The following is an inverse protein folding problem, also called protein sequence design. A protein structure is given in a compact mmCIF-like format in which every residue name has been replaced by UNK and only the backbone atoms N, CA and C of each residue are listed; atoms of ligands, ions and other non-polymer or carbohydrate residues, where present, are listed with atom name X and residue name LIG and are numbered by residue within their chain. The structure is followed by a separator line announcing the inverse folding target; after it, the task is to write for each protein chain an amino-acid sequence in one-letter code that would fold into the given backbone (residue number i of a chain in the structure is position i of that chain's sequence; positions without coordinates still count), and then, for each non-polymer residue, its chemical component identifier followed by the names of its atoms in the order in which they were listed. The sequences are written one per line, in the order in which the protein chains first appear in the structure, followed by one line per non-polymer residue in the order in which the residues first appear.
data_IF_639295645826
#
_entry.id   IF_639295645826
#
_cell.length_a   1.000
_cell.length_b   1.000
_cell.length_c   1.000
_cell.angle_alpha   90.00
_cell.angle_beta   90.00
_cell.angle_gamma   90.00
#
_symmetry.space_group_name_H-M   'P 1'
#
loop_
_entity.id
_entity.type
_entity.pdbx_description
1 polymer ?
#
# COMPACT_ATOMS: atom_id res chain seq x y z
N UNK A 1 26.00 -40.02 -73.51
CA UNK A 1 25.74 -40.05 -71.76
C UNK A 1 26.06 -38.58 -71.97
N UNK A 2 24.25 -37.53 -72.48
CA UNK A 2 24.18 -36.56 -71.86
C UNK A 2 23.01 -36.14 -71.43
N UNK A 3 21.81 -37.23 -71.55
CA UNK A 3 20.66 -36.68 -71.41
C UNK A 3 20.10 -37.47 -70.17
N UNK A 4 20.63 -37.74 -69.13
CA UNK A 4 19.79 -38.63 -68.14
C UNK A 4 20.48 -37.68 -66.50
N UNK A 5 20.88 -36.65 -66.65
CA UNK A 5 21.55 -36.23 -65.75
C UNK A 5 19.97 -34.80 -65.02
N UNK A 6 19.07 -34.57 -66.20
CA UNK A 6 18.57 -33.13 -66.49
C UNK A 6 17.34 -33.56 -65.54
N UNK A 7 16.52 -35.13 -65.59
CA UNK A 7 15.48 -35.55 -64.99
C UNK A 7 15.14 -35.58 -63.21
N UNK A 8 16.85 -35.20 -62.35
CA UNK A 8 16.56 -35.57 -60.79
C UNK A 8 16.65 -34.56 -60.39
N UNK A 9 16.99 -33.28 -60.81
CA UNK A 9 17.19 -31.97 -60.18
C UNK A 9 15.65 -31.30 -59.79
N UNK A 10 14.59 -31.69 -60.89
CA UNK A 10 13.42 -31.20 -61.25
C UNK A 10 12.54 -31.37 -60.03
N UNK A 11 13.13 -32.29 -59.64
CA UNK A 11 12.10 -33.58 -58.49
C UNK A 11 12.66 -33.17 -56.49
N UNK A 12 13.66 -32.64 -57.03
CA UNK A 12 14.11 -32.15 -55.58
C UNK A 12 13.42 -30.72 -54.77
N UNK A 13 13.25 -29.57 -55.77
CA UNK A 13 12.66 -28.52 -56.16
C UNK A 13 11.14 -28.54 -55.50
N UNK A 14 10.34 -29.43 -55.76
CA UNK A 14 9.12 -29.47 -55.52
C UNK A 14 8.61 -30.08 -54.07
N UNK A 15 9.30 -30.46 -53.46
CA UNK A 15 9.16 -30.98 -52.05
C UNK A 15 9.73 -30.05 -50.65
N UNK A 16 9.90 -28.81 -51.30
CA UNK A 16 10.37 -27.71 -50.14
C UNK A 16 9.16 -26.85 -50.53
N UNK A 17 8.09 -26.89 -51.00
CA UNK A 17 7.07 -26.01 -51.25
C UNK A 17 6.35 -26.04 -50.50
N UNK A 18 6.17 -26.86 -49.35
CA UNK A 18 4.50 -27.69 -48.98
C UNK A 18 4.81 -27.24 -46.79
N UNK A 19 5.90 -27.03 -46.92
CA UNK A 19 6.17 -26.27 -45.40
C UNK A 19 5.39 -25.13 -45.25
N UNK A 20 4.15 -24.98 -45.45
CA UNK A 20 3.89 -24.17 -45.20
C UNK A 20 3.50 -23.45 -43.64
N UNK A 21 3.62 -22.18 -43.96
CA UNK A 21 3.61 -21.18 -42.69
C UNK A 21 2.60 -21.72 -41.56
N UNK A 22 1.93 -22.64 -40.96
CA UNK A 22 1.62 -22.14 -39.59
C UNK A 22 3.08 -21.56 -38.68
N UNK A 23 3.22 -20.52 -38.61
CA UNK A 23 3.72 -20.06 -37.40
C UNK A 23 2.79 -20.13 -35.72
N UNK A 24 2.75 -21.29 -35.25
CA UNK A 24 2.40 -21.40 -33.99
C UNK A 24 3.80 -20.41 -32.95
N UNK A 25 2.94 -19.57 -32.77
CA UNK A 25 3.74 -18.62 -31.94
C UNK A 25 4.21 -19.90 -30.88
N UNK A 26 5.52 -19.95 -30.34
CA UNK A 26 5.47 -20.57 -29.36
C UNK A 26 4.93 -19.91 -27.93
N UNK A 27 4.87 -21.14 -27.30
CA UNK A 27 3.69 -20.05 -26.01
C UNK A 27 5.01 -19.60 -25.53
N UNK A 28 4.01 -18.13 -25.42
CA UNK A 28 4.71 -17.19 -24.04
C UNK A 28 5.19 -17.27 -23.07
N UNK A 29 6.99 -17.78 -22.75
CA UNK A 29 7.30 -18.56 -21.55
C UNK A 29 7.63 -17.50 -20.68
N UNK A 30 7.68 -16.01 -21.20
CA UNK A 30 8.07 -14.54 -20.28
C UNK A 30 6.99 -13.95 -19.61
N UNK A 31 7.41 -14.67 -18.35
CA UNK A 31 6.46 -13.01 -17.36
C UNK A 31 7.55 -11.58 -17.23
N UNK A 32 6.37 -10.66 -17.39
CA UNK A 32 7.39 -9.26 -16.76
C UNK A 32 6.12 -8.76 -15.64
N UNK A 33 6.63 -8.72 -14.48
CA UNK A 33 6.27 -8.16 -13.14
C UNK A 33 6.77 -6.93 -12.98
N UNK A 34 6.13 -5.62 -12.69
CA UNK A 34 6.30 -4.78 -12.10
C UNK A 34 6.37 -4.67 -10.41
N UNK A 35 7.26 -3.79 -9.89
CA UNK A 35 6.99 -3.52 -8.36
C UNK A 35 7.35 -2.38 -7.98
N UNK A 36 6.76 -2.18 -7.08
CA UNK A 36 6.89 -0.54 -6.53
C UNK A 36 7.87 -1.01 -5.33
N UNK A 37 8.03 -1.98 -4.55
CA UNK A 37 8.74 -2.16 -3.58
C UNK A 37 10.16 -2.40 -3.96
N UNK A 38 10.56 -1.14 -3.21
CA UNK A 38 11.85 -1.44 -3.97
C UNK A 38 13.12 -2.32 -3.02
N UNK A 39 12.44 -2.39 -1.74
CA UNK A 39 13.60 -3.00 -0.87
C UNK A 39 13.29 -4.41 -1.17
N UNK A 40 12.09 -4.76 -1.37
CA UNK A 40 11.76 -6.49 -1.44
C UNK A 40 11.83 -7.13 -3.11
N UNK A 41 12.63 -6.26 -3.78
CA UNK A 41 12.58 -6.63 -5.24
C UNK A 41 13.02 -7.74 -5.72
N UNK A 42 14.61 -7.69 -4.71
CA UNK A 42 15.73 -8.95 -5.15
C UNK A 42 15.03 -10.14 -4.37
N UNK A 43 13.92 -9.97 -3.15
CA UNK A 43 13.42 -11.37 -2.66
C UNK A 43 12.59 -11.83 -3.98
N UNK A 44 11.36 -10.84 -4.16
CA UNK A 44 10.54 -11.20 -5.36
C UNK A 44 11.10 -12.10 -6.44
N UNK A 45 12.51 -10.93 -6.75
CA UNK A 45 13.26 -11.94 -8.66
C UNK A 45 13.41 -13.25 -7.99
N UNK A 46 13.61 -13.68 -6.91
CA UNK A 46 14.42 -15.05 -5.62
C UNK A 46 13.29 -16.02 -5.84
N UNK A 47 12.13 -15.47 -5.13
CA UNK A 47 10.76 -16.40 -6.13
C UNK A 47 10.46 -16.31 -7.49
N UNK A 48 10.64 -15.44 -8.14
CA UNK A 48 10.06 -15.94 -9.47
C UNK A 48 11.15 -16.37 -10.33
N UNK A 49 12.74 -16.37 -10.04
CA UNK A 49 13.23 -17.33 -10.31
C UNK A 49 13.22 -18.75 -10.08
N UNK A 50 12.22 -18.85 -8.81
CA UNK A 50 12.45 -20.66 -8.40
C UNK A 50 11.13 -21.31 -8.97
N UNK A 51 9.57 -19.98 -8.79
CA UNK A 51 8.60 -20.89 -9.69
C UNK A 51 8.72 -20.70 -11.50
N UNK A 52 9.28 -20.07 -12.16
CA UNK A 52 9.63 -19.95 -12.95
C UNK A 52 11.02 -20.92 -13.47
N UNK A 53 11.62 -21.21 -12.87
CA UNK A 53 12.10 -22.37 -13.17
C UNK A 53 11.22 -23.69 -12.82
N UNK A 54 10.36 -23.90 -11.50
CA UNK A 54 9.97 -25.19 -11.48
C UNK A 54 8.72 -25.13 -12.80
N UNK A 55 8.16 -24.33 -13.35
CA UNK A 55 7.03 -24.22 -14.23
C UNK A 55 7.40 -23.54 -15.98
N UNK A 56 8.85 -23.74 -16.25
CA UNK A 56 9.35 -23.65 -17.71
C UNK A 56 9.06 -21.93 -17.86
N UNK A 57 9.01 -20.94 -17.50
CA UNK A 57 8.86 -19.37 -17.53
C UNK A 57 10.52 -18.29 -16.93
N UNK A 58 10.42 -17.60 -17.59
CA UNK A 58 11.39 -16.90 -17.73
C UNK A 58 10.94 -15.96 -16.89
N UNK A 59 10.84 -15.50 -15.81
CA UNK A 59 9.98 -14.31 -14.93
C UNK A 59 11.34 -13.03 -14.72
N UNK A 60 10.80 -11.91 -14.80
CA UNK A 60 11.35 -10.58 -14.93
C UNK A 60 10.85 -9.59 -13.75
N UNK A 61 11.31 -9.54 -12.55
CA UNK A 61 11.13 -8.14 -11.79
C UNK A 61 11.74 -6.91 -11.84
N UNK A 62 10.77 -6.18 -12.30
CA UNK A 62 11.76 -4.57 -12.68
C UNK A 62 11.05 -3.34 -11.31
N UNK A 63 11.94 -3.34 -11.01
CA UNK A 63 11.55 -2.01 -9.53
C UNK A 63 11.43 -0.78 -10.32
N UNK A 64 10.13 -0.18 -10.46
CA UNK A 64 9.18 1.28 -10.69
C UNK A 64 8.41 1.41 -10.13
N UNK A 65 8.29 2.52 -9.97
CA UNK A 65 7.23 3.22 -9.44
C UNK A 65 5.38 3.29 -10.55
N UNK A 66 5.04 2.43 -10.61
CA UNK A 66 4.01 2.63 -11.70
C UNK A 66 3.23 3.43 -11.41
N UNK A 67 2.94 4.28 -12.55
CA UNK A 67 1.82 5.05 -12.69
C UNK A 67 0.81 4.62 -13.83
N UNK A 68 -0.68 5.15 -13.62
CA UNK A 68 -1.36 4.34 -14.63
C UNK A 68 -1.31 5.27 -16.15
N UNK A 69 -0.82 5.97 -16.32
CA UNK A 69 -0.55 6.28 -17.70
C UNK A 69 1.30 5.46 -18.29
N UNK A 70 1.77 5.57 -17.47
CA UNK A 70 3.03 4.88 -17.64
C UNK A 70 2.99 3.22 -18.16
N UNK A 71 1.89 2.85 -17.17
CA UNK A 71 1.52 0.96 -17.39
C UNK A 71 0.63 1.38 -18.39
N UNK A 72 -0.55 1.76 -18.50
CA UNK A 72 -0.98 1.90 -19.91
C UNK A 72 -0.23 2.20 -21.52
N UNK A 73 0.97 2.70 -21.10
CA UNK A 73 1.84 2.75 -22.19
C UNK A 73 2.60 1.54 -22.87
N UNK A 74 2.95 1.08 -21.93
CA UNK A 74 4.22 -0.39 -21.22
C UNK A 74 3.31 -1.87 -21.92
N UNK A 75 2.08 -1.50 -21.98
CA UNK A 75 1.09 -2.68 -21.44
C UNK A 75 0.91 -3.36 -23.53
N UNK A 76 1.52 -1.91 -24.26
CA UNK A 76 0.83 -2.26 -25.66
C UNK A 76 2.25 -2.53 -26.20
N UNK A 77 3.53 -2.90 -25.39
CA UNK A 77 4.77 -3.38 -26.12
C UNK A 77 5.22 -4.83 -25.73
N UNK A 78 5.19 -5.78 -26.06
CA UNK A 78 5.43 -7.05 -26.68
C UNK A 78 6.16 -7.24 -25.38
N UNK A 79 7.08 -6.40 -24.77
CA UNK A 79 7.58 -6.65 -23.34
C UNK A 79 6.75 -5.60 -22.22
N UNK A 80 5.36 -5.56 -22.76
CA UNK A 80 4.63 -4.76 -21.61
C UNK A 80 4.73 -6.19 -20.25
N UNK A 81 4.50 -5.00 -19.07
CA UNK A 81 4.13 -5.65 -17.67
C UNK A 81 2.87 -6.84 -17.85
N UNK A 82 2.83 -8.20 -17.28
CA UNK A 82 1.89 -9.24 -17.08
C UNK A 82 1.09 -9.00 -16.11
N UNK A 83 1.61 -8.73 -14.66
CA UNK A 83 0.93 -8.01 -13.46
C UNK A 83 1.97 -7.13 -12.73
N UNK A 84 0.99 -6.60 -11.55
CA UNK A 84 2.06 -5.62 -10.99
C UNK A 84 1.67 -6.27 -9.24
N UNK A 85 2.94 -6.02 -8.85
CA UNK A 85 3.24 -6.89 -7.44
C UNK A 85 3.48 -5.71 -6.27
N UNK A 86 2.85 -5.82 -5.94
CA UNK A 86 3.15 -4.22 -4.08
C UNK A 86 2.82 -3.15 -5.03
N UNK A 87 1.39 -2.81 -4.93
CA UNK A 87 1.20 -1.10 -5.00
C UNK A 87 0.42 -0.99 -4.00
N UNK A 88 0.28 0.34 -3.30
CA UNK A 88 -1.02 0.84 -2.21
C UNK A 88 -2.07 0.61 -2.87
N UNK A 89 -3.07 0.23 -2.19
CA UNK A 89 -4.69 -0.42 -2.50
C UNK A 89 -5.37 0.90 -3.33
N UNK A 90 -5.15 1.98 -2.58
CA UNK A 90 -5.59 3.43 -2.83
C UNK A 90 -5.47 3.73 -4.37
N UNK A 91 -4.27 3.49 -4.93
CA UNK A 91 -4.28 3.21 -6.34
C UNK A 91 -5.10 2.49 -7.22
N UNK A 92 -5.53 1.54 -7.12
CA UNK A 92 -6.17 0.19 -7.72
C UNK A 92 -7.10 0.50 -8.18
N UNK A 93 -8.24 1.44 -7.91
CA UNK A 93 -9.13 2.04 -8.59
C UNK A 93 -9.00 2.43 -9.63
N UNK A 94 -8.00 3.43 -9.73
CA UNK A 94 -6.93 4.31 -10.90
C UNK A 94 -7.00 3.31 -12.36
N UNK A 95 -6.74 1.88 -11.89
CA UNK A 95 -5.75 0.80 -12.85
C UNK A 95 -7.41 0.25 -13.37
N UNK A 96 -8.41 -0.13 -12.68
CA UNK A 96 -9.16 -0.27 -12.94
C UNK A 96 -10.48 0.69 -13.55
N UNK A 97 -10.54 1.84 -13.43
CA UNK A 97 -11.58 2.67 -14.08
C UNK A 97 -10.89 3.18 -15.42
N UNK A 98 -9.19 2.92 -15.59
CA UNK A 98 -8.61 2.66 -16.80
C UNK A 98 -8.63 1.39 -17.88
N UNK A 99 -9.50 0.58 -17.35
CA UNK A 99 -9.48 -0.69 -17.95
C UNK A 99 -8.29 -1.17 -18.15
N UNK A 100 -7.22 -1.47 -17.20
CA UNK A 100 -5.64 -1.88 -17.48
C UNK A 100 -5.64 -3.68 -16.29
N UNK A 101 -6.55 -3.66 -15.18
CA UNK A 101 -6.44 -4.63 -14.30
C UNK A 101 -7.65 -5.77 -14.67
N UNK A 102 -7.08 -6.93 -14.57
CA UNK A 102 -7.98 -8.06 -15.14
C UNK A 102 -8.69 -8.09 -13.53
N UNK A 103 -10.20 -9.09 -13.82
CA UNK A 103 -10.84 -9.33 -12.62
C UNK A 103 -10.13 -10.93 -12.35
N UNK A 104 -10.33 -11.10 -10.54
CA UNK A 104 -9.88 -12.17 -10.40
C UNK A 104 -10.61 -13.53 -10.65
N UNK A 105 -9.83 -14.08 -10.75
CA UNK A 105 -10.65 -15.76 -11.15
C UNK A 105 -11.52 -16.18 -9.91
N UNK A 106 -12.70 -16.43 -10.02
CA UNK A 106 -13.60 -16.53 -8.35
C UNK A 106 -12.75 -17.62 -7.57
N UNK A 107 -12.47 -18.53 -7.85
CA UNK A 107 -11.64 -19.89 -7.33
C UNK A 107 -10.38 -19.52 -6.91
N UNK A 108 -9.50 -18.20 -7.08
CA UNK A 108 -8.10 -18.37 -7.07
C UNK A 108 -7.66 -18.41 -5.71
N UNK A 109 -8.48 -17.33 -4.32
CA UNK A 109 -8.13 -17.47 -3.56
C UNK A 109 -9.61 -17.23 -2.38
N UNK A 110 -9.60 -18.04 -1.27
CA UNK A 110 -10.85 -18.02 -0.01
C UNK A 110 -10.37 -16.11 0.49
N UNK A 111 -11.23 -15.59 0.92
CA UNK A 111 -11.53 -14.20 1.51
C UNK A 111 -11.25 -14.52 2.77
N UNK A 112 -11.49 -15.46 3.62
CA UNK A 112 -11.31 -15.72 4.52
C UNK A 112 -10.11 -16.33 5.29
N UNK A 113 -9.02 -16.68 4.29
CA UNK A 113 -7.87 -16.88 4.85
C UNK A 113 -7.07 -15.44 4.84
N UNK A 114 -7.15 -14.51 4.24
CA UNK A 114 -7.12 -13.25 4.76
C UNK A 114 -8.01 -12.06 5.93
N UNK A 115 -6.61 -10.91 6.32
CA UNK A 115 -7.27 -9.84 7.18
C UNK A 115 -8.70 -9.00 6.17
N UNK A 116 -9.53 -8.81 7.07
CA UNK A 116 -10.75 -8.28 6.18
C UNK A 116 -10.28 -7.07 5.82
N UNK A 117 -9.65 -6.36 6.56
CA UNK A 117 -9.29 -4.95 5.60
C UNK A 117 -8.79 -5.10 4.45
N UNK A 118 -7.97 -6.08 4.62
CA UNK A 118 -6.58 -6.47 2.84
C UNK A 118 -7.62 -7.07 2.06
N UNK A 119 -8.49 -8.12 2.23
CA UNK A 119 -9.65 -8.39 1.29
C UNK A 119 -10.23 -7.07 0.49
N UNK A 120 -11.19 -6.20 1.64
CA UNK A 120 -11.84 -4.90 1.26
C UNK A 120 -11.13 -3.84 0.41
N UNK A 121 -9.76 -4.38 0.10
CA UNK A 121 -8.91 -3.37 -0.70
C UNK A 121 -8.72 -4.15 -1.71
N UNK A 122 -9.14 -5.10 -1.90
CA UNK A 122 -8.89 -5.36 -3.12
C UNK A 122 -10.62 -5.79 -4.22
N UNK A 123 -11.01 -5.04 -3.74
CA UNK A 123 -12.20 -5.12 -4.09
C UNK A 123 -12.83 -3.30 -4.89
N UNK A 124 -13.04 -2.76 -6.40
CA UNK A 124 -13.69 -1.77 -6.54
C UNK A 124 -15.07 -2.09 -7.12
N UNK A 125 -15.66 -1.02 -6.78
CA UNK A 125 -16.97 -1.52 -7.07
C UNK A 125 -18.17 -2.69 -6.68
N UNK A 126 -17.69 -3.42 -6.21
CA UNK A 126 -17.80 -4.63 -5.75
C UNK A 126 -17.71 -5.79 -6.69
N UNK A 127 -16.69 -5.85 -7.34
CA UNK A 127 -15.67 -6.95 -8.22
C UNK A 127 -14.25 -7.00 -7.06
N UNK A 128 -13.72 -8.17 -7.60
CA UNK A 128 -12.19 -8.25 -7.05
C UNK A 128 -11.31 -8.35 -7.93
N UNK A 129 -9.95 -7.42 -8.30
CA UNK A 129 -9.37 -7.31 -9.01
C UNK A 129 -8.00 -7.49 -8.59
N UNK A 130 -7.60 -7.80 -7.04
CA UNK A 130 -6.35 -8.10 -6.72
C UNK A 130 -6.23 -8.89 -6.21
N UNK A 131 -5.51 -9.42 -5.41
CA UNK A 131 -5.02 -10.42 -4.86
C UNK A 131 -3.83 -9.37 -3.63
N UNK A 132 -4.57 -9.56 -2.16
CA UNK A 132 -3.56 -8.90 -0.96
C UNK A 132 -2.47 -9.49 -0.64
N UNK A 133 -1.11 -9.09 -0.57
CA UNK A 133 0.16 -9.45 -0.53
C UNK A 133 0.61 -9.15 0.75
N UNK A 134 0.43 -8.11 1.46
CA UNK A 134 0.88 -7.49 2.40
C UNK A 134 0.04 -6.15 3.72
N UNK A 135 0.05 -6.20 4.59
CA UNK A 135 -0.78 -5.04 5.32
C UNK A 135 0.02 -4.05 6.20
N UNK A 136 -0.26 -3.07 6.40
CA UNK A 136 0.31 -2.23 7.05
C UNK A 136 -0.49 -0.82 7.39
N UNK A 137 0.14 -0.11 8.42
CA UNK A 137 -0.61 1.03 9.46
C UNK A 137 0.49 1.92 9.92
N UNK A 138 -0.08 2.44 10.84
CA UNK A 138 1.08 3.57 11.65
C UNK A 138 1.06 2.82 13.16
N UNK A 139 1.69 3.35 14.01
CA UNK A 139 1.67 2.83 15.28
C UNK A 139 2.88 3.85 16.07
N UNK A 140 2.50 3.88 17.06
CA UNK A 140 3.38 5.48 17.84
C UNK A 140 4.54 4.28 18.64
N UNK A 141 5.84 4.84 18.07
CA UNK A 141 7.29 4.57 18.38
C UNK A 141 7.51 6.27 19.69
N UNK A 142 8.12 4.87 20.86
CA UNK A 142 8.93 5.94 21.54
C UNK A 142 10.17 5.85 21.55
N UNK A 143 11.25 6.59 21.88
CA UNK A 143 12.47 6.33 22.73
C UNK A 143 12.50 6.19 24.02
N UNK A 144 13.19 4.90 24.49
CA UNK A 144 13.78 4.36 25.36
C UNK A 144 14.29 5.06 26.47
N UNK A 145 14.74 5.64 25.56
CA UNK A 145 15.93 6.54 27.00
C UNK A 145 15.29 8.12 27.32
N UNK A 146 13.83 8.42 26.92
CA UNK A 146 13.31 9.67 27.15
C UNK A 146 12.22 9.13 27.51
N UNK A 147 11.60 7.69 27.66
CA UNK A 147 10.08 7.33 27.94
C UNK A 147 10.32 6.37 28.51
N UNK A 148 9.95 5.99 30.27
CA UNK A 148 9.47 5.20 30.65
C UNK A 148 8.64 4.01 30.56
N UNK A 149 7.61 4.95 30.63
CA UNK A 149 6.08 3.85 30.04
C UNK A 149 5.05 5.15 29.29
N UNK A 150 4.65 4.32 28.42
CA UNK A 150 4.12 4.78 27.14
C UNK A 150 2.36 5.82 27.90
N UNK A 151 2.30 6.50 27.35
CA UNK A 151 0.55 7.38 27.87
C UNK A 151 -0.41 6.85 27.19
N UNK A 152 -1.02 5.79 27.91
CA UNK A 152 -2.46 5.50 27.61
C UNK A 152 -3.63 6.16 26.64
N UNK A 153 -3.67 7.35 26.40
CA UNK A 153 -4.62 8.46 25.76
C UNK A 153 -3.50 8.98 25.63
N UNK A 154 -4.13 10.58 24.65
CA UNK A 154 -3.44 11.23 23.72
C UNK A 154 -3.72 12.84 24.67
N UNK A 155 -4.24 12.91 25.47
CA UNK A 155 -4.55 13.37 26.28
C UNK A 155 -3.26 13.34 27.49
N UNK A 156 -2.89 12.31 28.23
CA UNK A 156 -1.89 12.53 28.62
C UNK A 156 -0.98 12.46 27.89
N UNK A 157 -0.48 12.31 26.95
CA UNK A 157 0.83 12.29 26.05
C UNK A 157 0.73 13.50 25.58
N UNK A 158 -0.06 14.40 25.18
CA UNK A 158 -0.04 16.11 25.36
C UNK A 158 0.61 17.05 26.18
N UNK A 159 -0.18 16.37 27.10
CA UNK A 159 0.39 16.70 28.64
C UNK A 159 1.81 17.02 29.06
N UNK A 160 2.26 15.53 28.81
CA UNK A 160 3.94 15.34 29.67
C UNK A 160 5.13 15.22 28.25
N UNK A 161 4.36 15.21 27.04
CA UNK A 161 5.19 15.17 25.54
C UNK A 161 6.42 16.51 25.70
N UNK A 162 5.62 17.68 25.62
CA UNK A 162 6.64 18.66 25.83
C UNK A 162 8.06 18.83 26.95
N UNK A 163 7.91 17.92 28.31
CA UNK A 163 8.96 17.50 28.66
C UNK A 163 10.29 16.65 28.36
N UNK A 164 9.84 15.67 27.53
CA UNK A 164 10.19 14.79 26.95
C UNK A 164 10.67 14.56 25.71
N UNK A 165 10.69 16.19 24.67
CA UNK A 165 10.92 16.25 23.77
C UNK A 165 9.86 16.15 22.58
N UNK A 166 8.83 16.34 23.15
CA UNK A 166 7.48 16.31 22.11
C UNK A 166 7.01 15.41 21.38
N UNK A 167 6.06 14.82 20.29
CA UNK A 167 5.90 13.56 19.37
C UNK A 167 5.78 14.75 18.18
N UNK A 168 6.34 13.95 17.28
CA UNK A 168 6.35 14.37 16.00
C UNK A 168 5.53 13.10 14.75
N UNK A 169 4.94 13.36 13.89
CA UNK A 169 4.61 12.95 12.94
C UNK A 169 4.15 13.83 11.70
N UNK A 170 3.90 13.20 10.48
CA UNK A 170 3.48 14.15 9.09
C UNK A 170 1.82 14.45 9.36
N UNK A 171 1.81 15.55 10.75
CA UNK A 171 0.01 15.62 11.14
C UNK A 171 -0.47 16.93 9.56
N UNK A 172 0.01 16.68 8.56
CA UNK A 172 -1.03 17.40 7.66
C UNK A 172 -1.46 16.36 6.43
N UNK A 173 -1.31 15.22 6.77
CA UNK A 173 -1.94 13.87 6.08
C UNK A 173 -2.59 13.25 6.70
N UNK A 174 -4.00 12.61 5.98
CA UNK A 174 -5.08 12.43 6.71
C UNK A 174 -4.33 10.92 7.44
N UNK A 175 -3.57 10.24 6.44
CA UNK A 175 -2.90 8.59 7.26
C UNK A 175 -2.69 9.05 8.45
N UNK A 176 -2.15 9.63 9.06
CA UNK A 176 -1.78 10.04 10.51
C UNK A 176 -3.00 10.47 11.39
N UNK A 177 -3.85 11.50 10.58
CA UNK A 177 -5.35 12.26 11.63
C UNK A 177 -5.99 11.31 11.48
N UNK A 178 -6.30 10.07 10.67
CA UNK A 178 -7.60 9.75 10.92
C UNK A 178 -8.13 9.18 12.47
N UNK A 179 -7.50 9.14 12.81
CA UNK A 179 -7.39 8.15 14.54
C UNK A 179 -8.84 9.41 15.20
N UNK A 180 -8.00 10.60 15.06
CA UNK A 180 -8.75 11.79 15.64
C UNK A 180 -10.12 12.14 15.06
N UNK A 181 -10.13 12.08 13.76
CA UNK A 181 -11.17 12.32 13.02
C UNK A 181 -12.43 11.33 13.35
N UNK A 182 -12.03 9.95 13.24
CA UNK A 182 -12.48 8.49 14.06
C UNK A 182 -13.02 8.56 15.26
N UNK A 183 -12.05 9.01 16.02
CA UNK A 183 -12.92 9.08 17.64
C UNK A 183 -13.75 10.21 17.89
N UNK A 184 -13.63 11.47 17.05
CA UNK A 184 -14.76 12.10 17.21
C UNK A 184 -16.29 11.91 16.33
N UNK A 185 -16.44 10.66 15.48
CA UNK A 185 -17.13 10.42 14.72
C UNK A 185 -17.06 10.92 13.44
N UNK A 186 -15.78 11.25 12.91
CA UNK A 186 -15.68 11.59 11.28
C UNK A 186 -15.52 10.61 10.55
N UNK A 187 -15.36 10.44 9.36
CA UNK A 187 -14.77 9.46 9.17
C UNK A 187 -14.30 9.68 6.97
N UNK A 188 -13.65 9.22 6.18
CA UNK A 188 -13.10 9.75 4.72
C UNK A 188 -14.45 9.75 4.12
N UNK A 189 -14.86 8.71 3.76
CA UNK A 189 -15.79 8.32 2.96
C UNK A 189 -16.97 7.30 3.68
N UNK A 190 -17.95 7.39 3.11
CA UNK A 190 -19.01 6.05 3.70
C UNK A 190 -19.22 4.93 3.61
N UNK A 191 -19.08 3.89 3.93
CA UNK A 191 -18.76 2.70 3.54
C UNK A 191 -19.83 1.71 3.56
N UNK A 192 -20.62 1.74 2.68
CA UNK A 192 -22.52 0.78 2.81
C UNK A 192 -22.27 -0.43 1.64
N UNK A 193 -22.73 -1.67 2.29
CA UNK A 193 -23.27 -2.35 1.54
C UNK A 193 -21.98 -2.75 0.35
N UNK A 194 -20.76 -2.95 0.85
CA UNK A 194 -19.29 -3.16 -0.13
C UNK A 194 -19.37 -2.39 -1.05
N UNK A 195 -19.17 -1.10 -0.79
CA UNK A 195 -19.20 -0.08 -1.74
C UNK A 195 -18.58 1.47 -0.91
N UNK A 196 -17.75 2.07 -1.36
CA UNK A 196 -17.62 3.65 -0.67
C UNK A 196 -19.09 4.75 -1.39
N UNK A 197 -19.32 5.23 -0.97
CA UNK A 197 -20.51 6.74 -1.43
C UNK A 197 -19.09 8.05 -1.01
N UNK A 198 -18.35 8.03 -2.09
CA UNK A 198 -17.80 9.27 -2.48
C UNK A 198 -18.14 10.11 -2.29
N UNK A 199 -19.63 10.53 -2.25
CA UNK A 199 -20.45 11.94 -2.00
C UNK A 199 -21.11 12.14 -0.73
N UNK A 200 -20.87 11.72 0.67
CA UNK A 200 -20.83 10.91 2.09
C UNK A 200 -19.52 11.50 2.16
N UNK A 201 -19.28 12.36 3.05
CA UNK A 201 -17.95 13.01 3.23
C UNK A 201 -17.82 13.34 4.80
N UNK A 202 -17.39 12.08 5.67
CA UNK A 202 -17.87 12.46 7.05
C UNK A 202 -16.69 13.19 8.09
N UNK A 203 -15.91 14.05 6.73
CA UNK A 203 -14.36 14.86 7.09
C UNK A 203 -14.83 16.47 6.82
N UNK A 204 -16.36 15.94 7.27
CA UNK A 204 -17.34 17.80 7.23
C UNK A 204 -18.33 17.40 8.23
N UNK A 205 -18.32 16.86 9.08
CA UNK A 205 -19.63 16.61 10.23
C UNK A 205 -19.14 17.68 11.55
N UNK A 206 -19.71 17.33 12.28
CA UNK A 206 -19.48 18.41 13.60
C UNK A 206 -18.10 17.50 14.70
N UNK A 207 -17.87 16.01 14.27
CA UNK A 207 -17.26 15.39 14.79
C UNK A 207 -15.79 15.82 14.09
N UNK A 208 -15.88 15.92 13.07
CA UNK A 208 -14.57 16.14 12.06
C UNK A 208 -13.94 17.34 12.58
N UNK A 209 -14.95 18.56 12.64
CA UNK A 209 -14.28 19.91 13.12
C UNK A 209 -13.68 19.81 14.54
N UNK A 210 -14.39 18.65 15.56
CA UNK A 210 -13.36 18.78 16.91
C UNK A 210 -11.91 18.11 17.09
N UNK A 211 -11.82 17.36 15.83
CA UNK A 211 -10.90 16.70 15.51
C UNK A 211 -9.61 17.46 14.56
N UNK A 212 -10.36 18.41 13.96
CA UNK A 212 -9.57 19.81 13.70
C UNK A 212 -9.19 20.70 14.49
N UNK A 213 -9.72 21.11 15.78
CA UNK A 213 -9.48 21.88 16.42
C UNK A 213 -8.52 21.60 17.62
N UNK A 214 -8.22 19.83 17.71
CA UNK A 214 -7.17 19.24 18.36
C UNK A 214 -6.23 19.64 17.08
N UNK A 215 -6.59 19.00 16.26
CA UNK A 215 -4.90 19.24 15.10
C UNK A 215 -4.42 20.23 14.82
N UNK A 216 -5.11 21.47 14.91
CA UNK A 216 -4.74 22.99 15.35
C UNK A 216 -4.10 22.90 16.19
N UNK A 217 -4.30 22.46 17.70
CA UNK A 217 -4.09 23.03 19.04
C UNK A 217 -2.58 22.44 18.77
N UNK A 218 -1.89 21.04 18.23
CA UNK A 218 -1.42 20.66 18.59
C UNK A 218 0.06 21.25 17.89
N UNK A 219 -0.10 22.02 16.73
CA UNK A 219 0.63 23.25 16.62
C UNK A 219 0.67 24.77 17.16
N UNK A 220 -0.48 25.16 17.40
CA UNK A 220 -0.52 26.48 17.81
C UNK A 220 -0.79 26.95 18.91
N UNK A 221 -1.15 25.88 19.88
CA UNK A 221 -0.90 25.98 21.67
C UNK A 221 -0.07 25.23 21.91
N UNK A 222 -0.46 24.05 21.71
CA UNK A 222 1.04 22.86 22.61
C UNK A 222 2.26 23.17 22.14
N UNK A 223 2.34 23.35 20.50
CA UNK A 223 3.90 23.17 20.15
C UNK A 223 4.39 22.50 19.65
N UNK A 224 3.60 21.51 19.40
CA UNK A 224 4.26 19.91 19.78
C UNK A 224 4.35 19.66 18.25
N UNK A 225 3.81 19.87 17.12
CA UNK A 225 4.40 20.11 15.55
C UNK A 225 4.60 21.34 14.85
N UNK A 226 5.50 21.10 13.67
CA UNK A 226 5.49 22.83 13.40
C UNK A 226 4.71 22.64 12.10
N UNK A 227 4.58 24.14 11.80
CA UNK A 227 3.84 24.35 10.76
C UNK A 227 4.85 23.54 8.98
N UNK A 228 5.78 23.65 9.42
CA UNK A 228 6.58 23.13 8.27
C UNK A 228 7.00 21.99 7.77
N UNK A 229 6.66 20.90 9.26
CA UNK A 229 6.96 19.36 9.52
C UNK A 229 6.34 18.50 8.11
N UNK A 230 7.12 17.53 7.81
CA UNK A 230 6.74 16.87 6.53
C UNK A 230 7.29 15.30 7.26
N UNK A 231 7.18 14.12 6.87
CA UNK A 231 7.28 13.19 7.29
C UNK A 231 8.99 13.17 7.41
N UNK A 232 9.74 13.20 6.71
CA UNK A 232 11.21 13.12 6.18
C UNK A 232 11.46 14.27 7.78
N UNK A 233 11.14 15.16 8.01
CA UNK A 233 11.43 16.39 8.91
C UNK A 233 11.41 14.93 10.25
N UNK A 234 10.15 14.70 10.40
CA UNK A 234 9.62 14.08 11.72
C UNK A 234 10.55 12.83 11.44
N UNK A 235 10.89 11.83 11.15
CA UNK A 235 11.79 10.64 10.82
C UNK A 235 12.96 11.05 11.81
N UNK A 236 13.59 12.25 10.56
CA UNK A 236 15.08 12.62 10.92
C UNK A 236 15.23 13.51 12.75
N UNK A 237 14.20 14.30 13.30
CA UNK A 237 14.28 14.17 14.65
C UNK A 237 14.28 13.06 15.59
N UNK A 238 12.94 12.30 15.26
CA UNK A 238 12.90 11.28 16.27
C UNK A 238 14.54 9.87 15.98
N UNK A 239 15.15 10.00 14.63
CA UNK A 239 15.94 9.18 14.84
C UNK A 239 17.21 9.63 15.07
N UNK A 240 16.96 11.34 15.50
CA UNK A 240 18.21 11.99 15.87
C UNK A 240 18.27 12.10 17.78
N UNK A 241 17.21 11.63 18.15
CA UNK A 241 16.69 11.47 19.52
C UNK A 241 16.06 12.59 20.09
N UNK A 242 16.07 13.56 18.82
CA UNK A 242 15.32 15.12 19.58
C UNK A 242 13.77 15.06 19.67
N UNK A 243 13.09 14.19 19.35
CA UNK A 243 11.54 14.08 20.07
C UNK A 243 11.16 12.23 20.33
N UNK A 244 10.68 12.51 22.22
CA UNK A 244 10.40 11.56 22.41
C UNK A 244 9.69 10.18 21.89
N UNK A 245 8.83 10.96 21.32
CA UNK A 245 7.51 10.03 20.08
C UNK A 245 6.96 10.61 18.38
N UNK A 246 6.81 9.15 18.09
CA UNK A 246 6.80 10.02 16.47
C UNK A 246 5.71 8.41 16.21
N UNK A 247 5.16 8.75 15.38
CA UNK A 247 4.10 8.26 14.63
C UNK A 247 4.72 7.49 13.25
N UNK A 248 4.65 6.79 12.86
CA UNK A 248 5.07 5.91 11.85
C UNK A 248 4.98 4.55 11.60
N UNK A 249 4.98 4.19 10.39
CA UNK A 249 4.95 2.84 10.11
C UNK A 249 6.19 1.50 9.88
N UNK A 250 6.09 0.24 9.92
CA UNK A 250 6.83 -0.69 9.33
C UNK A 250 8.22 -0.26 8.81
N UNK A 251 7.85 0.74 7.46
CA UNK A 251 9.21 0.88 7.32
C UNK A 251 10.21 2.27 7.55
N UNK A 252 9.83 2.23 8.85
CA UNK A 252 10.73 3.20 9.62
C UNK A 252 11.94 2.60 10.60
N UNK A 253 11.46 1.22 10.47
CA UNK A 253 11.78 0.45 11.96
C UNK A 253 13.62 0.39 11.17
N UNK A 254 13.94 0.00 10.05
CA UNK A 254 15.22 -0.76 9.80
C UNK A 254 15.83 0.64 9.73
N UNK A 255 15.24 2.32 9.22
CA UNK A 255 16.29 3.27 9.52
C UNK A 255 16.55 3.62 11.00
N UNK A 256 15.99 3.50 11.87
CA UNK A 256 16.18 3.94 12.86
C UNK A 256 17.00 2.57 13.34
N UNK A 257 16.83 1.31 13.40
CA UNK A 257 17.47 0.57 14.14
C UNK A 257 19.31 0.89 13.30
N UNK A 258 19.32 0.84 12.18
CA UNK A 258 20.66 1.08 11.48
C UNK A 258 21.48 2.41 12.19
N UNK A 259 20.83 3.26 12.63
CA UNK A 259 21.17 4.36 13.17
C UNK A 259 21.02 4.06 14.90
N UNK A 260 21.00 3.52 15.10
CA UNK A 260 21.17 2.78 16.59
C UNK A 260 20.30 3.50 17.62
N UNK A 261 19.28 4.21 16.94
CA UNK A 261 18.26 5.12 17.69
C UNK A 261 17.54 3.74 19.30
N UNK A 262 17.31 4.47 20.45
CA UNK A 262 16.89 3.36 21.11
C UNK A 262 15.13 3.94 21.16
N UNK A 263 14.87 2.81 20.61
CA UNK A 263 12.66 2.91 20.60
C UNK A 263 12.18 1.63 20.84
N UNK A 264 11.24 1.85 20.87
CA UNK A 264 10.27 0.52 20.38
C UNK A 264 8.95 1.11 20.28
N UNK A 265 7.91 0.07 19.85
CA UNK A 265 6.36 0.21 19.19
C UNK A 265 5.66 0.02 20.38
N UNK A 266 4.82 0.50 19.97
CA UNK A 266 3.47 0.78 21.27
C UNK A 266 2.20 0.99 20.21
N UNK A 267 1.03 0.24 20.75
CA UNK A 267 0.04 0.56 20.03
C UNK A 267 -0.42 2.51 20.21
N UNK A 268 -1.36 2.80 19.43
CA UNK A 268 -2.22 4.27 19.26
C UNK A 268 -2.56 4.83 20.85
N UNK A 269 -2.20 5.33 21.58
CA UNK A 269 -3.23 5.92 22.61
C UNK A 269 -4.53 6.32 22.05
N UNK A 270 -5.58 5.63 23.22
CA UNK A 270 -6.73 6.51 22.70
C UNK A 270 -7.19 7.83 23.09
N UNK A 271 -8.19 8.66 22.17
CA UNK A 271 -8.68 9.90 22.10
C UNK A 271 -9.91 9.69 22.42
N UNK A 272 -10.05 10.89 23.27
CA UNK A 272 -11.52 10.96 24.06
C UNK A 272 -11.99 10.02 24.10
N UNK A 273 -11.35 8.96 24.83
CA UNK A 273 -11.50 7.75 25.47
C UNK A 273 -12.36 6.64 24.30
N UNK A 274 -11.86 6.95 23.25
CA UNK A 274 -12.26 6.05 22.20
C UNK A 274 -10.84 5.48 21.14
N UNK A 275 -10.65 3.97 21.17
CA UNK A 275 -9.75 3.29 20.45
C UNK A 275 -9.40 4.73 19.19
N UNK A 276 -7.84 5.30 18.84
CA UNK A 276 -7.59 5.69 17.54
C UNK A 276 -7.70 4.94 16.03
N UNK A 277 -8.58 4.75 15.67
CA UNK A 277 -8.29 4.34 13.97
C UNK A 277 -7.65 4.51 13.33
N UNK A 278 -6.45 3.78 13.25
CA UNK A 278 -5.64 4.30 12.03
C UNK A 278 -6.56 3.41 10.66
N UNK A 279 -5.44 4.32 9.47
CA UNK A 279 -5.65 3.51 8.44
C UNK A 279 -4.84 2.58 8.25
N UNK A 280 -5.49 1.25 7.22
CA UNK A 280 -4.92 0.27 7.43
C UNK A 280 -4.69 0.16 6.09
N UNK A 281 -3.14 0.08 5.36
CA UNK A 281 -3.26 0.21 4.08
C UNK A 281 -2.69 -1.05 3.57
N UNK A 282 -2.84 -2.02 2.07
CA UNK A 282 -3.14 -3.09 1.80
C UNK A 282 -2.36 -2.98 0.36
N UNK A 283 -0.61 -3.47 0.36
CA UNK A 283 -0.28 -3.46 -0.47
C UNK A 283 -0.74 -4.96 -1.75
N UNK A 284 -1.26 -4.49 -3.18
CA UNK A 284 -2.34 -5.76 -3.29
C UNK A 284 -1.59 -5.87 -4.79
N UNK A 285 -1.84 -6.77 -5.40
CA UNK A 285 -1.16 -7.67 -6.91
C UNK A 285 -2.37 -7.68 -7.74
N UNK A 286 -1.99 -6.84 -8.94
CA UNK A 286 -3.11 -7.57 -10.18
C UNK A 286 -2.19 -8.08 -11.10
N UNK A 287 -3.32 -8.13 -12.53
CA UNK A 287 -2.53 -9.00 -13.81
C UNK A 287 -3.40 -7.88 -14.64
N UNK A 288 -2.19 -7.60 -15.71
CA UNK A 288 -2.92 -6.64 -16.76
C UNK A 288 -3.90 -7.15 -17.68
N UNK A 289 -5.02 -6.75 -17.78
CA UNK A 289 -6.05 -6.80 -18.53
C UNK A 289 -6.05 -7.60 -20.14
N UNK A 290 -4.22 -6.88 -20.57
CA UNK A 290 -4.02 -6.79 -21.55
C UNK A 290 -3.05 -8.19 -22.14
N UNK A 291 -2.40 -9.06 -20.93
CA UNK A 291 -1.74 -10.12 -20.72
C UNK A 291 -2.53 -11.16 -21.42
N UNK A 292 -1.53 -11.98 -22.27
CA UNK A 292 -1.60 -12.73 -22.94
C UNK A 292 -1.19 -14.19 -21.81
N UNK A 293 -0.91 -13.53 -20.92
CA UNK A 293 -0.71 -15.02 -19.59
C UNK A 293 -0.77 -14.82 -18.13
N UNK A 294 -2.56 -14.22 -18.18
CA UNK A 294 -3.34 -13.85 -16.93
C UNK A 294 -2.92 -15.25 -15.87
N UNK A 295 -3.27 -16.36 -16.83
CA UNK A 295 -3.63 -17.54 -15.32
C UNK A 295 -1.96 -17.48 -15.44
N UNK A 296 -1.24 -17.66 -15.74
CA UNK A 296 0.14 -17.87 -15.14
C UNK A 296 0.47 -16.39 -14.51
N UNK A 297 0.49 -15.73 -14.70
CA UNK A 297 0.31 -14.03 -13.83
C UNK A 297 0.23 -14.46 -12.54
N UNK A 298 -1.27 -15.10 -12.85
CA UNK A 298 -1.89 -15.13 -11.36
C UNK A 298 -0.98 -16.49 -10.12
N UNK A 299 -1.19 -17.48 -11.02
CA UNK A 299 -0.13 -18.52 -10.27
C UNK A 299 0.99 -18.21 -9.47
N UNK A 300 1.91 -17.04 -10.45
CA UNK A 300 3.07 -16.45 -9.77
C UNK A 300 2.63 -15.40 -8.81
N UNK A 301 1.78 -14.49 -8.51
CA UNK A 301 1.23 -13.79 -7.57
C UNK A 301 0.84 -15.12 -6.14
N UNK A 302 0.20 -16.02 -6.92
CA UNK A 302 -0.63 -16.94 -5.48
C UNK A 302 0.85 -17.47 -4.94
N UNK A 303 1.72 -18.37 -5.59
CA UNK A 303 2.74 -18.66 -5.25
C UNK A 303 3.60 -17.88 -4.47
N UNK A 304 4.02 -16.75 -4.65
CA UNK A 304 4.77 -15.38 -4.23
C UNK A 304 3.71 -15.25 -2.83
N UNK A 305 2.33 -14.85 -2.22
CA UNK A 305 1.80 -14.69 -1.24
C UNK A 305 2.03 -15.85 -0.48
N UNK A 306 1.80 -17.55 -0.92
CA UNK A 306 2.41 -18.88 -0.25
C UNK A 306 3.47 -19.01 0.21
N UNK A 307 4.20 -18.69 -0.64
CA UNK A 307 5.58 -19.09 0.23
C UNK A 307 6.85 -17.83 0.26
N UNK A 308 6.11 -16.43 -0.10
CA UNK A 308 7.59 -15.83 0.00
C UNK A 308 6.84 -14.77 1.33
N UNK A 309 6.15 -15.10 2.00
CA UNK A 309 5.85 -14.16 3.05
C UNK A 309 6.74 -13.74 4.05
N UNK A 310 7.56 -14.78 4.50
CA UNK A 310 8.74 -14.73 5.21
C UNK A 310 9.64 -13.80 4.73
N UNK A 311 9.84 -13.70 3.74
CA UNK A 311 11.26 -13.51 2.86
C UNK A 311 11.05 -12.19 2.77
N UNK A 312 9.36 -11.69 2.13
CA UNK A 312 8.87 -10.61 2.36
C UNK A 312 9.39 -9.59 3.98
N UNK A 313 8.50 -10.40 4.49
CA UNK A 313 9.11 -9.86 6.08
C UNK A 313 10.26 -9.75 6.41
N UNK A 314 11.42 -10.84 6.20
CA UNK A 314 12.62 -10.73 6.36
C UNK A 314 13.35 -9.19 5.69
N UNK A 315 12.82 -8.65 4.46
CA UNK A 315 13.76 -7.91 3.73
C UNK A 315 13.12 -6.54 3.94
N UNK A 316 11.96 -6.67 4.27
CA UNK A 316 10.83 -5.39 4.35
C UNK A 316 9.75 -4.88 5.64
N UNK A 317 9.81 -5.74 6.59
CA UNK A 317 9.05 -5.53 7.72
C UNK A 317 8.03 -5.64 7.36
N UNK A 318 7.51 -6.48 6.02
CA UNK A 318 6.08 -6.73 5.49
C UNK A 318 5.19 -7.50 6.35
N UNK A 319 4.39 -6.82 7.03
CA UNK A 319 2.99 -7.89 7.63
C UNK A 319 1.98 -8.48 6.45
N UNK A 320 2.21 -10.17 6.67
CA UNK A 320 1.89 -10.85 5.39
C UNK A 320 0.17 -10.23 5.80
N UNK A 321 -0.60 -10.14 4.22
CA UNK A 321 -1.99 -9.94 4.49
C UNK A 321 -2.74 -11.58 4.68
N UNK A 322 -2.06 -12.48 4.66
CA UNK A 322 -2.33 -13.95 4.75
C UNK A 322 -2.56 -14.07 6.84
N UNK A 323 -3.39 -14.54 7.02
CA UNK A 323 -4.08 -15.18 8.46
C UNK A 323 -2.58 -15.94 9.21
N UNK A 324 -2.46 -16.91 8.59
CA UNK A 324 -1.85 -18.32 9.32
C UNK A 324 0.18 -17.74 9.08
N UNK A 325 0.34 -16.44 7.92
CA UNK A 325 1.57 -16.31 7.79
C UNK A 325 1.72 -14.94 9.00
N UNK A 326 0.88 -14.15 9.42
CA UNK A 326 0.94 -13.55 10.39
C UNK A 326 0.75 -14.49 11.65
N UNK A 327 0.87 -15.52 12.30
CA UNK A 327 0.72 -16.26 12.99
C UNK A 327 2.02 -16.89 13.17
N UNK A 328 2.96 -16.62 11.95
CA UNK A 328 4.44 -17.48 12.05
C UNK A 328 5.05 -17.00 13.48
N UNK A 329 6.10 -17.70 14.08
CA UNK A 329 6.80 -17.68 15.43
C UNK A 329 8.26 -16.58 14.80
N UNK A 330 7.94 -16.17 13.56
CA UNK A 330 9.45 -15.11 13.24
C UNK A 330 8.53 -13.89 13.44
N UNK A 331 7.49 -14.00 12.65
CA UNK A 331 6.90 -12.70 13.35
C UNK A 331 6.01 -12.29 14.52
N UNK A 332 5.43 -13.42 15.10
CA UNK A 332 4.90 -13.29 16.43
C UNK A 332 6.09 -13.11 17.61
N UNK A 333 7.28 -13.33 17.28
CA UNK A 333 8.24 -12.87 18.17
C UNK A 333 8.83 -11.70 18.30
N UNK A 334 8.58 -11.12 17.55
CA UNK A 334 9.15 -9.42 17.29
C UNK A 334 8.37 -8.53 17.92
N UNK A 335 8.50 -7.88 18.34
CA UNK A 335 7.70 -7.00 19.44
C UNK A 335 7.07 -5.83 18.76
N UNK A 336 7.78 -5.16 17.55
CA UNK A 336 7.32 -4.30 16.79
C UNK A 336 6.15 -4.52 15.86
N UNK A 337 6.58 -5.68 15.19
CA UNK A 337 5.43 -6.85 14.76
C UNK A 337 4.08 -6.89 15.29
N UNK A 338 4.39 -7.33 16.70
CA UNK A 338 3.37 -7.29 17.19
C UNK A 338 2.17 -6.32 17.83
N UNK A 339 2.74 -4.88 18.06
CA UNK A 339 2.47 -3.71 18.16
C UNK A 339 1.61 -3.28 16.89
N UNK A 340 2.21 -3.58 15.61
CA UNK A 340 1.50 -2.93 14.37
C UNK A 340 0.46 -3.82 14.15
N UNK A 341 0.77 -5.37 14.16
CA UNK A 341 -0.73 -6.41 14.42
C UNK A 341 -1.75 -6.23 15.01
N UNK A 342 -1.18 -5.79 16.53
CA UNK A 342 -2.40 -5.36 17.53
C UNK A 342 -2.96 -3.82 16.97
N UNK A 343 -2.09 -2.93 16.31
CA UNK A 343 -3.05 -1.68 16.25
C UNK A 343 -3.62 -2.09 14.76
N UNK A 344 -3.67 -2.70 13.49
CA UNK A 344 -4.11 -3.19 12.51
C UNK A 344 -5.80 -3.85 13.00
N UNK A 345 -6.00 -4.22 14.14
CA UNK A 345 -7.07 -4.91 14.87
C UNK A 345 -8.23 -3.49 15.03
N UNK A 346 -7.45 -2.65 15.10
CA UNK A 346 -7.84 -1.00 15.59
C UNK A 346 -7.87 -0.32 14.52
N UNK A 347 -7.59 -0.90 13.17
CA UNK A 347 -7.67 0.12 12.00
C UNK A 347 -9.13 -0.32 11.18
N UNK A 348 -9.18 0.54 9.63
CA UNK A 348 -10.00 0.40 8.73
C UNK A 348 -8.93 0.95 7.52
N UNK A 349 -9.40 -0.32 6.81
CA UNK A 349 -9.18 -0.18 5.45
C UNK A 349 -8.45 1.28 4.56
N UNK A 350 -7.75 2.04 4.05
CA UNK A 350 -7.66 2.74 3.13
C UNK A 350 -9.16 2.81 1.65
N UNK A 351 -9.69 3.66 1.89
CA UNK A 351 -10.91 3.49 0.87
C UNK A 351 -9.94 2.98 -0.83
N UNK A 352 -10.64 2.40 -1.23
CA UNK A 352 -9.90 1.79 -2.80
C UNK A 352 -10.95 2.51 -3.91
N UNK A 353 -10.53 3.59 -4.19
CA UNK A 353 -11.25 4.85 -4.92
C UNK A 353 -10.49 5.85 -5.24
N UNK A 354 -10.86 6.37 -6.78
CA UNK A 354 -9.99 7.53 -6.96
C UNK A 354 -10.09 8.69 -6.65
N UNK A 355 -10.95 9.06 -5.87
CA UNK A 355 -11.16 10.00 -5.37
C UNK A 355 -10.35 10.56 -4.04
N UNK A 356 -9.63 9.11 -3.55
CA UNK A 356 -8.22 9.45 -2.82
C UNK A 356 -6.98 10.18 -3.04
N UNK A 357 -7.14 10.41 -4.55
CA UNK A 357 -5.77 10.83 -5.20
C UNK A 357 -5.95 12.59 -4.44
N UNK A 358 -7.16 13.03 -4.61
CA UNK A 358 -7.43 14.11 -4.65
C UNK A 358 -7.55 14.75 -3.18
N UNK A 359 -7.96 13.64 -2.21
CA UNK A 359 -7.94 14.18 -0.91
C UNK A 359 -6.66 14.35 -0.30
N UNK A 360 -5.60 13.29 -0.42
CA UNK A 360 -4.18 14.32 -0.35
C UNK A 360 -3.71 15.13 -0.37
N UNK A 361 -3.97 15.92 -1.20
CA UNK A 361 -3.37 17.00 -1.50
C UNK A 361 -4.89 18.03 -0.68
N UNK A 362 -5.80 17.69 -0.91
CA UNK A 362 -6.82 18.91 -0.16
C UNK A 362 -6.49 18.84 0.89
N UNK A 363 -6.55 17.57 1.82
CA UNK A 363 -6.11 17.68 3.48
C UNK A 363 -5.05 17.85 3.78
N UNK A 364 -3.61 18.01 2.93
CA UNK A 364 -2.71 18.51 3.34
C UNK A 364 -2.90 20.36 3.23
N UNK A 365 -3.50 20.66 2.44
CA UNK A 365 -3.40 21.88 1.88
C UNK A 365 -4.12 22.56 2.99
N UNK A 366 -5.59 22.21 3.37
CA UNK A 366 -5.94 22.55 4.39
C UNK A 366 -5.42 22.69 5.61
N UNK A 367 -4.99 21.69 5.89
CA UNK A 367 -4.37 21.61 7.66
C UNK A 367 -3.41 23.02 7.71
N UNK A 368 -2.53 22.75 6.28
CA UNK A 368 -1.39 23.82 6.30
C UNK A 368 -2.15 25.22 6.56
N UNK A 369 -3.41 25.55 5.88
CA UNK A 369 -3.89 26.94 5.78
C UNK A 369 -4.37 26.93 7.01
N UNK A 370 -4.94 26.03 7.88
CA UNK A 370 -5.32 26.26 9.26
C UNK A 370 -4.39 26.54 10.24
N UNK A 371 -2.95 26.00 10.18
CA UNK A 371 -2.12 26.63 11.03
C UNK A 371 -1.41 27.75 10.97
N UNK A 372 -1.47 28.11 9.71
CA UNK A 372 -0.94 29.59 9.16
C UNK A 372 -2.15 30.66 9.53
N UNK A 373 -3.40 30.29 9.96
CA UNK A 373 -4.67 30.97 10.43
C UNK A 373 -5.40 31.27 9.05
N UNK A 374 -4.86 30.86 8.04
CA UNK A 374 -6.20 31.36 6.68
C UNK A 374 -7.22 30.69 7.21
N UNK A 375 -7.39 29.46 7.54
CA UNK A 375 -8.58 28.38 7.26
C UNK A 375 -9.19 28.63 9.11
N UNK A 376 -10.65 28.73 9.50
CA UNK A 376 -10.37 28.26 11.12
C UNK A 376 -10.61 26.03 11.01
N UNK A 377 -10.98 25.57 11.94
CA UNK A 377 -10.96 24.00 11.65
C UNK A 377 -12.31 23.97 11.08
N UNK A 378 -13.25 24.10 11.02
CA UNK A 378 -14.84 24.92 10.96
C UNK A 378 -14.45 24.60 9.44
N UNK A 379 -13.68 25.57 8.76
CA UNK A 379 -13.54 25.95 7.52
C UNK A 379 -12.70 24.33 6.80
N UNK A 380 -11.58 24.31 7.34
CA UNK A 380 -11.09 22.82 6.83
C UNK A 380 -12.19 21.77 6.74
N UNK A 381 -13.05 21.90 7.54
CA UNK A 381 -14.00 20.86 7.26
C UNK A 381 -14.71 21.07 6.09
N UNK A 382 -15.39 21.91 5.70
CA UNK A 382 -16.12 22.46 4.78
C UNK A 382 -15.29 22.23 3.35
N UNK A 383 -14.17 22.24 3.47
CA UNK A 383 -13.27 22.07 1.80
C UNK A 383 -13.30 21.09 1.73
N UNK A 384 -13.59 19.66 2.30
CA UNK A 384 -13.08 18.45 2.00
C UNK A 384 -14.35 18.13 1.16
N UNK A 385 -15.63 19.14 1.55
CA UNK A 385 -16.94 18.88 0.89
C UNK A 385 -17.14 19.11 -0.90
N UNK A 386 -16.09 20.35 -1.32
CA UNK A 386 -15.45 20.91 -2.33
C UNK A 386 -14.77 19.31 -3.35
N UNK A 387 -14.36 18.52 -3.10
CA UNK A 387 -13.97 17.69 -4.28
C UNK A 387 -14.86 17.59 -4.97
N UNK A 388 -13.71 18.00 -6.20
CA UNK A 388 -14.34 17.92 -7.73
C UNK A 388 -15.17 16.28 -8.33
N UNK A 389 -16.13 16.99 -8.32
CA UNK A 389 -16.96 15.87 -9.21
C UNK A 389 -16.21 15.49 -10.36
N UNK A 390 -15.73 14.66 -10.56
CA UNK A 390 -15.02 14.17 -12.02
C UNK A 390 -16.21 13.96 -12.74
N UNK A 391 -16.84 14.63 -13.37
CA UNK A 391 -17.47 14.24 -14.42
C UNK A 391 -16.65 13.55 -15.76
#
# INVERSE_FOLDING_TARGET
MKRTIASVLTALVMALALSGCGSSKEPDTKLTIWTNMSVEAETIQSYADEWGTANGYQVEVIHQSPSVQKFAQAIKSEDGPDAVVGIPNDQLADYVNAGLAAEVPADLYADEDFADAAIQACYVSGVRYAAPLSVETTALFYNTDLVDQVPATWEELVAGAAEVGGVQFDATSIYYDLGFVRACGGYIFKYENGSYDVTDIGLANEGAVQAYEFINALCNEYGLVSADVTADIARSNFQNGQTAYYIGGPWDIDGFTSAGTPFAVAQMPTFHGQPFITPVGTQVCFVSNESDSQEKAWEFIMYLIDHGAIGMYESGDRIPAKLTDQAEETIQSNAYSKAFIAQIQNGEPMPTVSEMGQLWSIHTNNIRSMWTGELSPEAVSYTHLTLPTIC
#
